data_IF_100521624026
#
_entry.id   IF_100521624026
#
_cell.length_a   1.000
_cell.length_b   1.000
_cell.length_c   1.000
_cell.angle_alpha   90.00
_cell.angle_beta   90.00
_cell.angle_gamma   90.00
#
_symmetry.space_group_name_H-M   'P 1'
#
loop_
_entity.id
_entity.type
_entity.pdbx_description
1 polymer ?
#
# COMPACT_ATOMS: atom_id res chain seq x y z
N UNK A 1 -59.43 -10.07 -47.00
CA UNK A 1 -59.66 -10.49 -45.77
C UNK A 1 -58.06 -10.47 -46.27
N UNK A 2 -57.35 -9.61 -45.43
CA UNK A 2 -55.57 -9.38 -45.53
C UNK A 2 -55.83 -9.49 -43.88
N UNK A 3 -54.47 -10.85 -43.68
CA UNK A 3 -53.62 -11.58 -42.00
C UNK A 3 -52.54 -10.80 -42.49
N UNK A 4 -52.21 -9.40 -41.45
CA UNK A 4 -51.37 -8.88 -40.78
C UNK A 4 -50.41 -10.26 -40.28
N UNK A 5 -49.16 -10.16 -40.55
CA UNK A 5 -48.52 -11.59 -39.58
C UNK A 5 -47.34 -9.98 -39.07
N UNK A 6 -47.60 -9.76 -37.92
CA UNK A 6 -46.70 -9.12 -36.56
C UNK A 6 -45.44 -9.88 -36.40
N UNK A 7 -44.65 -9.75 -36.88
CA UNK A 7 -43.11 -10.19 -36.27
C UNK A 7 -42.91 -9.29 -35.19
N UNK A 8 -42.61 -9.91 -34.27
CA UNK A 8 -42.14 -9.93 -32.90
C UNK A 8 -40.60 -9.83 -32.93
N UNK A 9 -39.84 -8.95 -33.27
CA UNK A 9 -38.32 -9.30 -32.96
C UNK A 9 -38.06 -9.04 -31.34
N UNK A 10 -37.53 -9.79 -30.75
CA UNK A 10 -37.11 -10.15 -29.42
C UNK A 10 -35.88 -9.53 -29.53
N UNK A 11 -35.32 -8.63 -29.79
CA UNK A 11 -34.13 -7.76 -29.36
C UNK A 11 -33.23 -8.00 -27.95
N UNK A 12 -32.99 -9.34 -27.36
CA UNK A 12 -32.16 -10.12 -26.70
C UNK A 12 -31.10 -9.11 -26.32
N UNK A 13 -31.59 -7.90 -25.43
CA UNK A 13 -30.25 -6.92 -25.41
C UNK A 13 -29.48 -7.75 -24.03
N UNK A 14 -28.20 -8.82 -24.47
CA UNK A 14 -27.44 -9.14 -23.58
C UNK A 14 -26.31 -8.25 -22.73
N UNK A 15 -26.72 -8.02 -21.53
CA UNK A 15 -25.94 -7.10 -20.95
C UNK A 15 -24.62 -7.76 -20.44
N UNK A 16 -23.62 -7.72 -21.24
CA UNK A 16 -22.03 -8.00 -20.91
C UNK A 16 -22.18 -6.81 -19.74
N UNK A 17 -21.69 -7.80 -18.77
CA UNK A 17 -21.51 -7.40 -17.46
C UNK A 17 -19.81 -7.41 -17.23
N UNK A 18 -19.51 -6.25 -17.99
CA UNK A 18 -18.23 -5.85 -17.92
C UNK A 18 -17.62 -5.95 -16.59
N UNK A 19 -16.90 -6.79 -15.97
CA UNK A 19 -15.95 -7.20 -14.95
C UNK A 19 -14.59 -6.45 -15.19
N UNK A 20 -14.60 -5.43 -14.76
CA UNK A 20 -13.38 -4.55 -14.07
C UNK A 20 -12.01 -5.34 -14.73
N UNK A 21 -11.49 -5.53 -15.63
CA UNK A 21 -10.41 -6.95 -15.31
C UNK A 21 -9.30 -6.01 -15.58
N UNK A 22 -8.11 -6.49 -14.88
CA UNK A 22 -7.08 -5.78 -14.44
C UNK A 22 -6.22 -5.94 -15.37
N UNK A 23 -5.98 -4.45 -15.71
CA UNK A 23 -4.95 -3.80 -16.74
C UNK A 23 -3.90 -4.36 -17.32
N UNK A 24 -3.68 -5.51 -18.05
CA UNK A 24 -2.55 -6.26 -18.55
C UNK A 24 -0.90 -5.54 -18.44
N UNK A 25 -1.10 -4.21 -19.01
CA UNK A 25 0.18 -3.24 -18.89
C UNK A 25 0.76 -3.05 -17.42
N UNK A 26 -0.48 -2.68 -16.71
CA UNK A 26 -0.44 -2.25 -14.82
C UNK A 26 0.09 -3.76 -14.41
N UNK A 27 -0.01 -4.01 -14.74
CA UNK A 27 0.10 -6.45 -13.94
C UNK A 27 1.50 -6.27 -14.67
N UNK A 28 1.89 -6.63 -15.85
CA UNK A 28 3.57 -6.50 -15.49
C UNK A 28 4.60 -5.28 -15.32
N UNK A 29 4.05 -4.01 -15.02
CA UNK A 29 4.75 -3.02 -14.28
C UNK A 29 4.88 -4.13 -12.30
N UNK A 30 4.02 -4.26 -11.98
CA UNK A 30 3.66 -4.60 -10.36
C UNK A 30 4.27 -6.17 -10.58
N UNK A 31 3.99 -6.83 -11.53
CA UNK A 31 5.27 -8.14 -11.71
C UNK A 31 6.25 -7.52 -11.34
N UNK A 32 6.54 -6.95 -12.02
CA UNK A 32 8.58 -6.47 -12.18
C UNK A 32 8.88 -6.04 -10.93
N UNK A 33 8.05 -5.06 -10.04
CA UNK A 33 8.05 -4.21 -8.85
C UNK A 33 8.19 -5.56 -7.85
N UNK A 34 7.33 -6.60 -7.78
CA UNK A 34 7.18 -7.40 -6.53
C UNK A 34 8.33 -8.59 -7.12
N UNK A 35 8.94 -9.39 -8.43
CA UNK A 35 9.93 -9.65 -8.76
C UNK A 35 10.85 -9.50 -8.04
N UNK A 36 11.64 -7.63 -8.60
CA UNK A 36 12.44 -6.98 -8.00
C UNK A 36 12.78 -6.69 -6.22
N UNK A 37 11.54 -6.70 -5.33
CA UNK A 37 11.29 -6.78 -4.22
C UNK A 37 11.36 -7.58 -3.83
N UNK A 38 11.31 -9.33 -4.21
CA UNK A 38 11.35 -10.18 -3.22
C UNK A 38 13.16 -10.99 -4.07
N UNK A 39 13.67 -10.16 -4.78
CA UNK A 39 15.18 -10.66 -4.42
C UNK A 39 15.75 -10.10 -3.68
N UNK A 40 15.78 -9.01 -2.57
CA UNK A 40 16.09 -8.12 -2.36
C UNK A 40 16.05 -9.41 -0.55
N UNK A 41 17.68 -9.45 0.10
CA UNK A 41 17.35 -10.02 1.63
C UNK A 41 16.97 -9.52 2.43
N UNK A 42 17.08 -8.29 2.18
CA UNK A 42 17.16 -6.47 3.01
C UNK A 42 16.80 -5.94 2.78
N UNK A 43 15.82 -4.46 2.80
CA UNK A 43 15.63 -3.31 2.38
C UNK A 43 15.63 -2.58 3.59
N UNK A 44 16.61 -0.77 3.64
CA UNK A 44 16.04 0.06 4.60
C UNK A 44 15.86 1.43 3.91
N UNK A 45 14.86 2.33 4.38
CA UNK A 45 15.21 3.12 3.75
C UNK A 45 14.61 4.32 4.76
N UNK A 46 14.53 5.91 4.07
CA UNK A 46 13.99 6.86 4.83
C UNK A 46 12.49 7.48 3.93
N UNK A 47 11.73 7.52 4.67
CA UNK A 47 10.91 8.30 3.62
C UNK A 47 10.14 9.45 4.41
N UNK A 48 9.23 10.33 3.44
CA UNK A 48 8.67 11.32 4.27
C UNK A 48 7.11 10.84 3.56
N UNK A 49 6.23 11.34 4.47
CA UNK A 49 4.78 11.69 4.41
C UNK A 49 4.06 13.12 4.60
N UNK A 50 3.44 13.43 3.42
CA UNK A 50 2.87 14.57 3.59
C UNK A 50 1.00 14.04 3.00
N UNK A 51 0.65 14.91 4.27
CA UNK A 51 -0.62 15.30 4.45
C UNK A 51 -1.42 16.91 3.72
N UNK A 52 -2.65 16.32 2.59
CA UNK A 52 -3.31 17.54 2.01
C UNK A 52 -4.30 17.17 2.46
N UNK A 53 -5.44 18.25 2.93
CA UNK A 53 -6.63 18.59 3.10
C UNK A 53 -7.39 18.46 1.53
N UNK A 54 -8.42 18.19 1.80
CA UNK A 54 -9.63 18.04 0.13
C UNK A 54 -9.43 18.95 -0.61
N UNK A 55 -9.23 20.24 -0.31
CA UNK A 55 -8.56 21.66 -0.52
C UNK A 55 -7.54 21.60 -1.58
N UNK A 56 -6.39 20.56 -1.32
CA UNK A 56 -5.12 20.95 -1.87
C UNK A 56 -3.98 21.62 -0.83
N UNK A 57 -4.42 21.53 0.40
CA UNK A 57 -3.58 22.66 1.20
C UNK A 57 -2.99 21.60 1.87
N UNK A 58 -1.36 22.07 2.21
CA UNK A 58 -0.25 20.83 2.82
C UNK A 58 -0.58 21.21 4.26
N UNK A 59 -1.28 19.85 5.13
CA UNK A 59 -1.64 19.92 6.17
C UNK A 59 -0.22 19.29 7.45
N UNK A 60 0.98 18.58 6.97
CA UNK A 60 1.88 18.18 8.06
C UNK A 60 2.39 17.26 7.10
N UNK A 61 4.16 17.33 7.36
CA UNK A 61 5.12 16.79 6.48
C UNK A 61 5.65 15.64 7.90
N UNK A 62 5.87 14.47 7.88
CA UNK A 62 6.43 13.67 8.48
C UNK A 62 7.65 12.72 8.01
N UNK A 63 8.63 12.40 8.73
CA UNK A 63 9.52 11.80 8.06
C UNK A 63 9.95 10.46 9.20
N UNK A 64 10.46 9.68 8.31
CA UNK A 64 10.21 8.29 9.25
C UNK A 64 11.23 7.29 8.51
N UNK A 65 11.65 6.24 8.97
CA UNK A 65 12.50 5.31 8.47
C UNK A 65 11.95 3.88 8.53
N UNK A 66 12.24 3.01 7.59
CA UNK A 66 11.66 1.60 7.67
C UNK A 66 13.03 0.64 7.31
N UNK A 67 12.87 -0.64 7.70
CA UNK A 67 13.55 -1.95 7.96
C UNK A 67 12.81 -2.58 7.24
N UNK A 68 13.37 -3.86 5.93
CA UNK A 68 11.97 -5.20 5.58
C UNK A 68 13.06 -6.20 5.74
N UNK A 69 12.53 -7.23 6.19
CA UNK A 69 13.41 -8.52 5.96
C UNK A 69 12.47 -9.13 5.42
N UNK A 70 12.03 -10.01 4.21
CA UNK A 70 10.96 -10.86 4.09
C UNK A 70 9.60 -10.56 4.66
N UNK A 71 8.86 -11.00 5.74
CA UNK A 71 7.51 -10.81 5.92
C UNK A 71 7.99 -9.33 7.43
N UNK A 72 8.84 -9.86 8.04
CA UNK A 72 8.94 -8.66 9.34
C UNK A 72 9.64 -7.49 8.78
N UNK A 73 9.35 -6.18 9.75
CA UNK A 73 9.60 -4.80 9.30
C UNK A 73 9.72 -4.14 10.44
N UNK A 74 10.33 -3.14 10.86
CA UNK A 74 10.52 -1.85 11.51
C UNK A 74 10.44 -0.83 10.55
N UNK A 75 9.17 -0.16 11.51
CA UNK A 75 8.87 1.20 11.03
C UNK A 75 9.19 2.31 12.10
N UNK A 76 9.37 3.31 11.93
CA UNK A 76 9.82 4.78 13.08
C UNK A 76 9.47 5.90 12.27
N UNK A 77 8.89 6.56 13.17
CA UNK A 77 8.19 7.68 13.07
C UNK A 77 8.43 8.65 14.02
N UNK A 78 9.32 9.52 14.01
CA UNK A 78 9.13 10.44 15.48
C UNK A 78 9.01 10.02 16.72
N UNK A 79 8.17 9.48 17.27
CA UNK A 79 7.68 8.88 18.54
C UNK A 79 7.53 7.63 18.40
N UNK A 80 6.82 7.50 17.50
CA UNK A 80 5.37 6.15 16.77
C UNK A 80 6.49 4.85 16.60
N UNK A 81 6.17 3.85 16.68
CA UNK A 81 6.96 2.60 16.14
C UNK A 81 6.41 1.60 15.89
N UNK A 82 6.39 0.90 14.69
CA UNK A 82 5.79 -0.53 14.53
C UNK A 82 6.46 -1.47 14.15
N UNK A 83 6.84 -2.59 15.40
CA UNK A 83 7.41 -3.77 14.57
C UNK A 83 6.74 -5.12 14.47
N UNK A 84 7.42 -5.62 13.21
CA UNK A 84 6.23 -6.70 12.36
C UNK A 84 7.05 -8.51 12.91
N UNK A 85 6.87 -8.93 14.08
CA UNK A 85 8.24 -10.21 13.71
C UNK A 85 7.82 -11.26 12.54
N UNK A 86 6.83 -10.81 11.66
CA UNK A 86 6.14 -11.72 11.05
C UNK A 86 4.97 -12.51 11.50
N UNK A 87 4.57 -12.66 12.99
CA UNK A 87 3.15 -13.32 13.16
C UNK A 87 2.22 -12.02 13.50
N UNK A 88 2.83 -11.01 14.66
CA UNK A 88 2.30 -10.25 15.22
C UNK A 88 2.85 -9.09 14.73
N UNK A 89 2.06 -7.45 15.11
CA UNK A 89 2.48 -6.25 15.06
C UNK A 89 2.43 -5.81 16.35
N UNK A 90 3.46 -4.71 16.34
CA UNK A 90 3.27 -4.15 17.56
C UNK A 90 3.28 -2.57 17.76
N UNK A 91 2.84 -2.18 17.60
CA UNK A 91 2.32 -0.27 16.95
C UNK A 91 2.42 0.14 18.77
N UNK A 92 3.19 0.65 18.65
CA UNK A 92 3.68 2.03 19.96
C UNK A 92 3.06 3.14 19.36
N UNK A 93 2.66 4.10 20.07
CA UNK A 93 1.48 5.55 20.22
C UNK A 93 2.81 6.57 20.30
N UNK A 94 4.11 6.08 20.83
CA UNK A 94 4.46 6.97 21.05
C UNK A 94 4.68 7.75 22.47
N UNK A 95 3.70 7.43 23.34
CA UNK A 95 3.34 7.72 24.66
C UNK A 95 3.12 6.42 25.81
N UNK A 96 1.90 6.03 26.02
CA UNK A 96 1.62 5.17 26.61
C UNK A 96 0.99 3.80 26.60
N UNK A 97 1.04 3.27 25.03
CA UNK A 97 0.23 2.25 24.51
C UNK A 97 1.21 1.53 23.24
N UNK A 98 0.80 0.18 23.59
CA UNK A 98 1.28 -0.55 22.15
C UNK A 98 0.18 -1.84 21.99
N UNK A 99 0.00 -1.69 21.20
CA UNK A 99 -1.14 -2.40 20.35
C UNK A 99 -0.78 -3.63 19.89
N UNK A 100 -1.46 -4.70 20.35
CA UNK A 100 -0.67 -6.01 19.55
C UNK A 100 -1.97 -6.49 18.69
N UNK A 101 -1.65 -6.92 17.25
CA UNK A 101 -2.19 -7.50 16.90
C UNK A 101 -1.84 -8.37 15.67
N UNK A 102 -2.45 -9.41 15.34
CA UNK A 102 -2.45 -10.57 14.36
C UNK A 102 -1.52 -9.36 12.70
N UNK A 103 -0.37 -9.83 12.22
CA UNK A 103 0.53 -9.54 11.11
C UNK A 103 -0.67 -9.83 10.16
N UNK A 104 -1.52 -10.77 9.72
CA UNK A 104 -2.27 -10.44 8.36
C UNK A 104 -3.64 -9.68 9.30
N UNK A 105 -3.90 -8.66 10.12
CA UNK A 105 -4.85 -8.05 10.36
C UNK A 105 -4.22 -6.39 10.00
N UNK A 106 -2.87 -5.79 9.90
CA UNK A 106 -2.38 -4.57 9.66
C UNK A 106 -2.47 -4.99 7.81
N UNK A 107 -2.96 -6.56 7.27
CA UNK A 107 -3.30 -6.18 5.96
C UNK A 107 -4.71 -5.12 5.88
N UNK A 108 -5.61 -4.94 6.95
CA UNK A 108 -6.70 -4.45 6.88
C UNK A 108 -6.17 -2.70 6.42
N UNK A 109 -5.34 -2.38 6.58
CA UNK A 109 -4.30 -0.89 6.48
C UNK A 109 -3.46 -1.09 5.21
N UNK A 110 -3.12 0.20 4.71
CA UNK A 110 -2.33 0.33 3.34
C UNK A 110 -0.53 0.53 4.20
N UNK A 111 0.26 0.04 5.03
CA UNK A 111 1.52 0.00 5.37
C UNK A 111 2.28 0.43 4.16
N UNK A 112 3.30 1.20 4.99
CA UNK A 112 4.50 1.06 3.88
C UNK A 112 5.00 -0.19 3.13
N UNK A 113 4.88 -1.04 4.12
CA UNK A 113 5.31 -2.16 3.82
C UNK A 113 4.49 -3.11 2.82
N UNK A 114 3.39 -2.89 2.49
CA UNK A 114 2.41 -3.48 1.91
C UNK A 114 2.90 -2.85 -0.33
N UNK A 115 3.02 -1.26 0.20
CA UNK A 115 2.92 -0.77 -0.98
C UNK A 115 4.58 -0.98 -1.30
N UNK A 116 5.74 -1.39 -0.77
CA UNK A 116 6.84 -1.89 -1.39
C UNK A 116 7.08 -3.35 -1.82
N UNK A 117 6.49 -4.48 -1.03
CA UNK A 117 5.88 -5.78 -1.08
C UNK A 117 5.61 -6.22 -2.40
N UNK A 118 4.93 -5.44 -3.34
CA UNK A 118 3.99 -5.68 -4.69
C UNK A 118 2.81 -6.99 -4.38
N UNK A 119 1.91 -6.84 -3.41
CA UNK A 119 1.31 -8.09 -3.41
C UNK A 119 -0.06 -7.12 -4.20
N UNK A 120 -0.44 -7.05 -5.01
CA UNK A 120 -1.33 -6.28 -5.23
C UNK A 120 -2.96 -6.59 -5.81
N UNK A 121 -2.78 -7.90 -6.23
CA UNK A 121 -3.63 -8.85 -7.14
C UNK A 121 -5.22 -9.24 -6.20
N UNK A 122 -4.76 -10.27 -4.73
CA UNK A 122 -6.07 -10.06 -4.25
C UNK A 122 -6.75 -8.52 -3.42
N UNK A 123 -6.11 -7.83 -3.54
CA UNK A 123 -6.80 -6.32 -2.83
C UNK A 123 -6.91 -5.35 -3.47
N UNK A 124 -6.84 -5.59 -4.50
CA UNK A 124 -6.70 -4.01 -5.54
C UNK A 124 -7.21 -4.59 -6.90
N UNK A 125 -8.01 -3.96 -7.37
CA UNK A 125 -8.34 -3.45 -9.05
C UNK A 125 -6.80 -2.70 -9.30
N UNK A 126 -6.59 -2.82 -10.54
CA UNK A 126 -5.47 -1.86 -11.24
C UNK A 126 -5.45 -1.36 -12.21
N UNK A 127 -5.37 -0.51 -12.48
CA UNK A 127 -4.75 0.08 -14.39
C UNK A 127 -3.94 1.38 -14.31
N UNK A 128 -3.17 1.07 -15.46
CA UNK A 128 -1.82 2.00 -15.92
C UNK A 128 -2.65 3.35 -16.21
N UNK A 129 -2.27 4.37 -15.66
CA UNK A 129 -2.48 5.85 -16.12
C UNK A 129 -1.62 6.46 -16.94
N UNK A 130 -0.30 6.35 -16.59
CA UNK A 130 0.70 6.79 -17.83
C UNK A 130 1.75 6.13 -17.50
N UNK A 131 2.42 6.04 -18.38
CA UNK A 131 3.96 5.83 -18.68
C UNK A 131 5.02 6.72 -19.18
N UNK A 132 4.46 8.15 -18.80
CA UNK A 132 5.53 9.65 -19.05
C UNK A 132 6.94 9.12 -18.12
N UNK A 133 7.76 9.52 -19.33
CA UNK A 133 8.89 10.00 -18.69
C UNK A 133 9.60 8.63 -17.83
N UNK A 134 10.39 8.83 -16.98
CA UNK A 134 10.85 7.44 -16.10
C UNK A 134 10.22 7.04 -14.92
N UNK A 135 9.02 6.93 -15.27
CA UNK A 135 7.58 6.34 -14.41
C UNK A 135 6.41 5.92 -14.96
N UNK A 136 6.15 4.63 -14.58
CA UNK A 136 5.49 3.82 -14.67
C UNK A 136 4.49 4.46 -13.61
N UNK A 137 2.48 5.51 -13.43
CA UNK A 137 1.72 5.54 -12.76
C UNK A 137 0.56 4.56 -12.51
N UNK A 138 0.28 3.99 -11.66
CA UNK A 138 -0.65 2.78 -11.83
C UNK A 138 -1.83 3.51 -10.74
N UNK A 139 -2.72 3.24 -10.93
CA UNK A 139 -4.22 3.46 -10.26
C UNK A 139 -4.57 2.17 -9.65
N UNK A 140 -4.50 2.00 -8.11
CA UNK A 140 -4.66 0.53 -7.78
C UNK A 140 -6.35 1.06 -6.65
N UNK A 141 -7.56 0.38 -7.08
CA UNK A 141 -8.54 0.62 -6.06
C UNK A 141 -8.95 -0.32 -5.35
N UNK A 142 -9.04 -0.51 -4.00
CA UNK A 142 -9.42 -1.36 -3.06
C UNK A 142 -10.72 -2.71 -4.01
N UNK A 143 -10.48 -3.75 -3.46
CA UNK A 143 -11.46 -4.47 -3.94
C UNK A 143 -12.76 -4.81 -2.64
N UNK A 144 -11.88 -4.49 -1.29
CA UNK A 144 -13.05 -4.30 -0.34
C UNK A 144 -13.22 -2.92 0.08
N UNK A 145 -14.41 -2.58 -0.57
CA UNK A 145 -14.88 -0.69 -0.27
C UNK A 145 -15.25 -0.48 1.24
N UNK A 146 -14.91 -1.38 2.05
CA UNK A 146 -14.75 -0.89 4.01
C UNK A 146 -13.47 -0.46 4.12
N UNK A 147 -12.31 -0.64 3.51
CA UNK A 147 -10.75 -0.17 3.64
C UNK A 147 -11.02 1.12 3.98
N UNK A 148 -10.32 2.48 4.24
CA UNK A 148 -10.63 3.72 4.93
C UNK A 148 -10.16 4.34 3.90
N UNK A 149 -9.94 4.14 2.31
CA UNK A 149 -9.14 5.14 1.79
C UNK A 149 -9.94 4.52 0.13
N UNK A 150 -9.96 5.66 -0.85
CA UNK A 150 -10.77 5.27 -2.26
C UNK A 150 -9.99 4.86 -3.28
N UNK A 151 -8.30 4.77 -3.18
CA UNK A 151 -7.86 4.93 -4.51
C UNK A 151 -6.35 5.03 -3.99
N UNK A 152 -5.22 4.49 -4.53
CA UNK A 152 -3.74 4.54 -4.58
C UNK A 152 -3.28 4.72 -5.73
N UNK A 153 -2.67 5.82 -5.82
CA UNK A 153 -1.63 6.05 -7.23
C UNK A 153 -0.24 5.83 -6.67
N UNK A 154 0.19 4.86 -6.85
CA UNK A 154 1.65 4.64 -7.14
C UNK A 154 2.52 4.80 -8.40
N UNK A 155 3.90 5.81 -8.50
CA UNK A 155 4.92 5.96 -8.98
C UNK A 155 5.67 4.83 -8.86
N UNK A 156 6.32 3.80 -10.17
CA UNK A 156 6.79 3.00 -10.23
C UNK A 156 8.50 3.50 -11.13
N UNK A 157 9.70 3.72 -10.81
CA UNK A 157 10.92 3.54 -11.20
C UNK A 157 11.13 2.81 -12.32
N UNK A 158 11.03 3.08 -13.74
CA UNK A 158 10.68 2.25 -14.85
C UNK A 158 12.34 1.23 -14.69
N UNK A 159 13.52 2.46 -14.57
CA UNK A 159 14.44 1.61 -14.76
C UNK A 159 15.18 0.31 -13.63
N UNK A 160 14.54 1.02 -11.72
CA UNK A 160 14.96 0.11 -11.11
C UNK A 160 13.90 -0.74 -10.57
N UNK A 161 12.60 -0.91 -11.27
CA UNK A 161 11.41 -1.42 -11.34
C UNK A 161 10.68 -1.56 -9.85
N UNK A 162 11.02 -0.51 -8.57
CA UNK A 162 10.84 0.19 -7.62
C UNK A 162 9.71 1.43 -7.42
N UNK A 163 8.78 1.39 -6.57
CA UNK A 163 7.88 2.10 -6.13
C UNK A 163 9.04 3.57 -5.72
N UNK A 164 8.71 4.63 -5.65
CA UNK A 164 9.61 5.48 -5.70
C UNK A 164 8.47 6.41 -4.77
N UNK A 165 6.86 6.81 -5.35
CA UNK A 165 5.98 7.58 -4.73
C UNK A 165 4.61 6.79 -4.46
N UNK A 166 3.59 6.96 -3.55
CA UNK A 166 2.73 6.79 -3.57
C UNK A 166 1.25 7.78 -3.28
N UNK A 167 0.36 8.48 -3.82
CA UNK A 167 -0.90 8.69 -3.05
C UNK A 167 -2.28 8.51 -2.79
N UNK A 168 -1.91 8.53 -1.70
CA UNK A 168 -4.00 7.55 -1.14
C UNK A 168 -4.55 8.90 -0.85
N UNK A 169 -5.93 8.85 -1.83
CA UNK A 169 -6.86 9.39 -1.60
C UNK A 169 -7.75 8.66 -0.70
N UNK A 170 -7.92 9.02 0.82
CA UNK A 170 -9.11 8.76 2.01
C UNK A 170 -10.68 9.04 0.94
N UNK A 171 -11.19 8.91 1.82
CA UNK A 171 -12.55 8.69 2.37
C UNK A 171 -13.07 9.95 2.21
N UNK A 172 -12.63 10.89 2.59
CA UNK A 172 -12.37 12.09 2.95
C UNK A 172 -11.79 13.18 2.06
N UNK A 173 -11.31 12.64 0.87
CA UNK A 173 -10.85 13.54 -0.37
C UNK A 173 -9.80 14.16 0.54
N UNK A 174 -8.93 13.38 1.27
CA UNK A 174 -7.63 14.32 1.67
C UNK A 174 -6.67 13.14 0.83
N UNK A 175 -5.22 13.78 0.82
CA UNK A 175 -4.57 12.93 0.39
C UNK A 175 -3.35 13.17 1.21
N UNK A 176 -2.53 11.66 1.47
CA UNK A 176 -1.59 11.44 2.13
C UNK A 176 -0.22 10.79 0.95
N UNK A 177 0.71 12.16 0.55
CA UNK A 177 1.60 11.07 -0.17
C UNK A 177 2.56 10.88 0.73
N UNK A 178 3.29 9.71 0.05
CA UNK A 178 4.41 9.02 0.24
C UNK A 178 5.87 8.97 -0.74
N UNK A 179 6.59 9.37 0.10
CA UNK A 179 7.62 8.90 -0.99
C UNK A 179 9.32 8.68 -0.33
N UNK A 180 9.75 7.97 -0.99
CA UNK A 180 11.08 7.42 -0.26
C UNK A 180 12.29 8.84 -0.91
N UNK A 181 13.10 9.03 0.44
CA UNK A 181 14.24 10.14 0.08
C UNK A 181 15.29 9.21 -0.27
N UNK A 182 15.77 7.99 0.81
CA UNK A 182 16.66 7.13 0.10
C UNK A 182 16.09 5.40 0.31
N UNK A 183 16.71 4.68 -0.14
CA UNK A 183 16.20 3.42 -0.42
C UNK A 183 17.94 2.49 -0.73
N UNK A 184 18.41 1.53 0.41
CA UNK A 184 19.28 0.71 0.56
C UNK A 184 18.83 -0.57 0.43
N UNK A 185 18.84 -1.55 -0.91
CA UNK A 185 18.76 -2.68 -0.94
C UNK A 185 19.40 -4.06 -0.50
N UNK A 186 20.69 -3.42 -0.46
CA UNK A 186 21.73 -4.24 0.42
C UNK A 186 21.83 -4.03 1.80
N UNK A 187 20.55 -3.67 2.57
CA UNK A 187 20.94 -3.41 4.15
C UNK A 187 21.30 -4.73 4.86
N UNK A 188 22.01 -4.44 5.49
CA UNK A 188 22.84 -5.46 6.40
C UNK A 188 22.03 -5.57 7.75
N UNK A 189 20.85 -6.12 8.14
CA UNK A 189 19.68 -5.72 9.58
C UNK A 189 19.78 -6.77 10.05
N UNK A 190 19.87 -6.79 11.91
CA UNK A 190 19.98 -7.68 12.85
C UNK A 190 18.75 -7.95 12.94
N UNK A 191 18.08 -9.80 12.97
CA UNK A 191 16.97 -10.37 13.19
C UNK A 191 16.25 -9.37 14.86
N UNK A 192 17.47 -9.10 15.79
CA UNK A 192 16.84 -8.33 16.70
C UNK A 192 15.95 -7.26 16.68
N UNK A 193 16.20 -6.21 15.44
CA UNK A 193 15.41 -5.86 14.81
C UNK A 193 13.78 -5.60 15.23
N UNK A 194 13.59 -6.99 14.84
CA UNK A 194 12.51 -7.32 14.61
C UNK A 194 11.93 -7.86 15.91
N UNK A 195 12.38 -7.59 17.12
CA UNK A 195 11.87 -8.91 18.08
C UNK A 195 11.18 -7.53 19.04
N UNK A 196 10.14 -7.72 19.46
CA UNK A 196 9.71 -6.53 20.31
C UNK A 196 10.06 -6.70 21.49
N UNK A 197 10.21 -6.06 22.50
CA UNK A 197 10.86 -6.38 23.68
C UNK A 197 10.39 -5.02 24.78
N UNK A 198 9.42 -5.30 25.71
CA UNK A 198 8.62 -4.33 26.39
C UNK A 198 9.91 -3.85 26.87
N UNK A 199 10.70 -4.22 27.35
CA UNK A 199 11.92 -3.52 28.61
C UNK A 199 12.57 -2.12 27.47
N UNK A 200 12.35 -2.23 26.43
CA UNK A 200 12.53 -0.74 25.34
C UNK A 200 11.94 0.59 25.88
N UNK A 201 10.69 0.20 26.55
CA UNK A 201 9.53 1.31 26.40
C UNK A 201 9.85 2.10 27.83
N UNK A 202 8.90 2.90 28.01
CA UNK A 202 8.64 3.23 29.35
C UNK A 202 7.78 2.29 30.34
N UNK A 203 8.50 2.26 31.71
CA UNK A 203 7.70 1.29 32.08
C UNK A 203 6.38 1.06 32.75
N UNK A 204 5.89 2.36 32.42
CA UNK A 204 4.03 2.24 32.61
C UNK A 204 3.52 2.32 31.11
N UNK A 205 4.33 2.17 30.17
CA UNK A 205 3.61 1.29 28.60
C UNK A 205 2.41 0.22 29.22
N UNK A 206 1.13 0.65 28.74
CA UNK A 206 0.29 -0.87 28.46
C UNK A 206 0.39 -0.99 27.29
N UNK A 207 0.08 -2.78 27.41
CA UNK A 207 0.03 -3.73 26.32
C UNK A 207 -1.04 -4.14 25.71
N UNK A 208 -1.48 -3.64 24.66
CA UNK A 208 -3.03 -3.89 24.28
C UNK A 208 -3.27 -5.22 23.25
N UNK A 209 -4.17 -6.09 23.61
CA UNK A 209 -4.04 -7.30 22.27
C UNK A 209 -5.66 -7.38 21.79
#
# INVERSE_FOLDING_TARGET
MNKILLLFAAFSFSMFTAKAQNDAGAKKVLDAVSTKVKSFKAISGKFVLKTFTSKGKLNGTKMGSISMKGSKYYLKQGKTEIICDGNNTYSYDGNKTITVAPAEDADKTLTPQKLIAGSYEKDFTYKLISTAGNFSEIELKPTDTRKNFQKVNIFVDKNKSMITKAKILDKSNNILEFSFNSLNTNATISDKLFVFNKANYPTDVEVLD
#
